data_IF_603139814710
#
_entry.id   IF_603139814710
#
_cell.length_a   1.000
_cell.length_b   1.000
_cell.length_c   1.000
_cell.angle_alpha   90.00
_cell.angle_beta   90.00
_cell.angle_gamma   90.00
#
_symmetry.space_group_name_H-M   'P 1'
#
loop_
_entity.id
_entity.type
_entity.pdbx_description
1 polymer ?
#
# COMPACT_ATOMS: atom_id res chain seq x y z
N UNK A 1 -9.72 -8.86 24.46
CA UNK A 1 -8.68 -9.60 23.18
C UNK A 1 -7.51 -9.16 23.37
N UNK A 2 -7.41 -7.11 22.81
CA UNK A 2 -6.19 -6.18 23.22
C UNK A 2 -5.32 -6.45 24.54
N UNK A 3 -6.46 -6.62 25.53
CA UNK A 3 -5.87 -6.16 27.40
C UNK A 3 -5.09 -7.89 27.22
N UNK A 4 -5.78 -9.22 26.85
CA UNK A 4 -4.99 -10.40 27.20
C UNK A 4 -3.67 -10.22 26.27
N UNK A 5 -3.48 -9.58 25.26
CA UNK A 5 -2.75 -9.23 23.95
C UNK A 5 -1.35 -8.65 24.96
N UNK A 6 -1.99 -8.07 25.31
CA UNK A 6 -1.07 -6.94 26.21
C UNK A 6 -0.43 -7.63 27.73
N UNK A 7 -1.08 -8.45 28.16
CA UNK A 7 -0.92 -9.44 29.64
C UNK A 7 -0.14 -10.40 29.01
N UNK A 8 -0.06 -11.01 27.55
CA UNK A 8 0.78 -12.15 26.84
C UNK A 8 2.02 -11.64 26.74
N UNK A 9 2.28 -10.21 26.29
CA UNK A 9 2.97 -9.30 25.71
C UNK A 9 4.17 -9.27 26.69
N UNK A 10 3.39 -8.54 27.92
CA UNK A 10 4.35 -8.18 29.12
C UNK A 10 5.22 -9.09 29.75
N UNK A 11 4.20 -10.42 29.86
CA UNK A 11 4.45 -11.71 30.66
C UNK A 11 5.66 -12.19 29.77
N UNK A 12 6.36 -11.70 28.27
CA UNK A 12 7.38 -12.59 27.44
C UNK A 12 8.62 -11.92 27.53
N UNK A 13 9.44 -12.07 29.11
CA UNK A 13 10.39 -11.15 29.09
C UNK A 13 11.99 -11.58 28.54
N UNK A 14 11.53 -12.47 27.28
CA UNK A 14 13.09 -12.65 26.10
C UNK A 14 12.78 -11.61 25.26
N UNK A 15 14.01 -10.68 25.88
CA UNK A 15 14.49 -9.58 24.77
C UNK A 15 15.09 -10.68 23.54
N UNK A 16 15.11 -10.06 22.68
CA UNK A 16 16.13 -10.48 21.62
C UNK A 16 15.40 -11.91 20.74
N UNK A 17 14.11 -12.59 20.80
CA UNK A 17 13.56 -13.91 19.56
C UNK A 17 12.80 -12.77 18.53
N UNK A 18 13.66 -13.58 17.23
CA UNK A 18 13.20 -12.46 15.99
C UNK A 18 11.91 -12.67 15.66
N UNK A 19 11.24 -14.24 16.03
CA UNK A 19 10.56 -14.91 15.87
C UNK A 19 8.95 -13.39 16.52
N UNK A 20 9.42 -13.42 17.65
CA UNK A 20 8.36 -12.29 18.34
C UNK A 20 7.90 -11.28 17.58
N UNK A 21 9.67 -10.06 17.22
CA UNK A 21 9.37 -9.04 16.42
C UNK A 21 8.67 -9.01 15.48
N UNK A 22 8.86 -10.43 14.53
CA UNK A 22 7.93 -10.62 12.94
C UNK A 22 6.62 -10.69 13.65
N UNK A 23 5.84 -11.26 14.06
CA UNK A 23 4.87 -11.21 15.02
C UNK A 23 3.97 -9.56 15.40
N UNK A 24 4.80 -8.81 16.31
CA UNK A 24 4.23 -7.74 16.52
C UNK A 24 4.39 -6.59 15.87
N UNK A 25 5.20 -6.90 14.18
CA UNK A 25 4.67 -5.70 13.14
C UNK A 25 3.23 -6.16 12.37
N UNK A 26 3.47 -7.06 12.44
CA UNK A 26 2.39 -8.00 11.45
C UNK A 26 1.07 -7.54 12.25
N UNK A 27 0.99 -7.78 13.72
CA UNK A 27 -0.16 -7.51 14.75
C UNK A 27 -0.58 -5.75 14.58
N UNK A 28 0.21 -5.05 14.57
CA UNK A 28 0.41 -3.43 14.67
C UNK A 28 -0.13 -2.93 13.29
N UNK A 29 0.21 -3.55 11.96
CA UNK A 29 -0.17 -3.49 10.58
C UNK A 29 -1.87 -3.90 10.60
N UNK A 30 -1.70 -4.92 11.36
CA UNK A 30 -3.48 -5.87 11.29
C UNK A 30 -4.57 -4.64 12.07
N UNK A 31 -4.06 -4.43 13.17
CA UNK A 31 -4.45 -2.95 14.28
C UNK A 31 -4.67 -1.85 13.23
N UNK A 32 -4.21 -1.61 12.43
CA UNK A 32 -4.06 -0.01 11.63
C UNK A 32 -4.90 -0.17 10.56
N UNK A 33 -5.09 -1.73 9.94
CA UNK A 33 -6.38 -2.30 8.94
C UNK A 33 -7.75 -1.88 9.44
N UNK A 34 -7.52 -2.71 10.79
CA UNK A 34 -8.78 -2.05 11.52
C UNK A 34 -9.38 -0.99 12.38
N UNK A 35 -8.29 0.25 12.05
CA UNK A 35 -8.62 1.20 12.10
C UNK A 35 -8.21 1.37 13.65
N UNK A 36 -7.66 0.47 14.53
CA UNK A 36 -7.54 0.42 15.84
C UNK A 36 -6.04 1.40 15.97
N UNK A 37 -6.35 2.30 16.87
CA UNK A 37 -4.59 3.27 17.24
C UNK A 37 -4.66 2.76 19.11
N UNK A 38 -4.19 1.94 19.10
CA UNK A 38 -3.26 2.37 20.59
C UNK A 38 -1.70 2.38 20.91
N UNK A 39 -1.63 3.57 21.39
CA UNK A 39 -0.37 4.21 21.36
C UNK A 39 0.22 3.74 22.19
N UNK A 40 -0.35 2.78 23.59
CA UNK A 40 0.96 1.75 24.65
C UNK A 40 1.38 0.98 23.83
N UNK A 41 0.27 0.40 23.24
CA UNK A 41 0.89 -0.81 22.38
C UNK A 41 1.94 -0.70 21.25
N UNK A 42 1.75 0.66 20.33
CA UNK A 42 3.07 0.91 19.45
C UNK A 42 3.57 1.20 20.11
N UNK A 43 4.06 2.14 21.18
CA UNK A 43 5.54 2.97 21.70
C UNK A 43 6.04 1.26 22.22
N UNK A 44 5.03 0.17 23.00
CA UNK A 44 6.04 -1.04 23.58
C UNK A 44 6.79 -1.80 22.59
N UNK A 45 5.71 -1.76 21.02
CA UNK A 45 6.72 -2.67 19.89
C UNK A 45 7.91 -2.36 19.76
N UNK A 46 7.88 -0.72 19.56
CA UNK A 46 8.95 0.31 19.15
C UNK A 46 10.46 0.51 19.80
N UNK A 47 9.55 0.38 21.08
CA UNK A 47 10.93 0.48 22.60
C UNK A 47 11.60 -0.80 22.37
N UNK A 48 10.74 -2.30 21.84
CA UNK A 48 11.53 -3.58 22.00
C UNK A 48 12.34 -3.55 20.96
N UNK A 49 11.84 -3.13 19.71
CA UNK A 49 12.19 -3.44 18.21
C UNK A 49 14.07 -2.77 18.54
N UNK A 50 14.71 -2.38 19.28
CA UNK A 50 15.82 -1.48 19.07
C UNK A 50 16.51 -1.40 17.81
N UNK A 51 16.98 -0.07 17.02
CA UNK A 51 17.56 0.15 15.77
C UNK A 51 18.34 -0.83 15.02
N UNK A 52 18.05 -1.87 15.14
CA UNK A 52 18.84 -2.92 14.38
C UNK A 52 18.36 -3.93 13.87
N UNK A 53 17.19 -4.45 13.99
CA UNK A 53 16.83 -5.84 13.88
C UNK A 53 15.55 -5.77 12.90
N UNK A 54 14.63 -4.53 12.81
CA UNK A 54 13.63 -4.58 11.57
C UNK A 54 13.81 -5.05 10.57
N UNK A 55 13.43 -5.70 9.84
CA UNK A 55 13.80 -5.66 8.49
C UNK A 55 12.98 -4.62 7.75
N UNK A 56 13.52 -4.22 6.42
CA UNK A 56 12.40 -3.04 6.03
C UNK A 56 11.12 -3.57 5.88
N UNK A 57 10.69 -4.36 5.46
CA UNK A 57 8.97 -4.85 5.36
C UNK A 57 8.43 -4.40 6.38
N UNK A 58 9.42 -4.91 7.77
CA UNK A 58 8.61 -4.16 9.18
C UNK A 58 8.62 -2.99 9.41
N UNK A 59 9.75 -2.01 9.28
CA UNK A 59 9.26 -0.29 9.07
C UNK A 59 8.20 -0.37 8.02
N UNK A 60 8.51 -0.73 7.20
CA UNK A 60 7.41 -0.64 6.09
C UNK A 60 5.96 -0.51 6.72
N UNK A 61 5.97 -1.55 7.23
CA UNK A 61 4.07 -1.79 7.61
C UNK A 61 3.97 -1.05 8.73
N UNK A 62 5.16 -1.02 9.85
CA UNK A 62 4.94 0.18 11.37
C UNK A 62 4.70 1.34 10.59
N UNK A 63 5.48 2.25 9.96
CA UNK A 63 4.78 3.37 9.11
C UNK A 63 3.53 3.65 8.18
N UNK A 64 3.30 2.15 7.49
CA UNK A 64 2.03 2.42 7.06
C UNK A 64 0.78 2.62 8.03
N UNK A 65 1.21 1.70 8.78
CA UNK A 65 0.29 1.74 10.55
C UNK A 65 -0.03 3.32 10.63
N UNK A 66 0.76 4.20 11.21
CA UNK A 66 1.10 5.13 11.62
C UNK A 66 0.29 6.03 10.89
N UNK A 67 0.47 6.08 9.84
CA UNK A 67 -0.01 6.96 8.78
C UNK A 67 -1.42 6.31 8.55
N UNK A 68 -1.64 5.93 8.45
CA UNK A 68 -3.26 5.27 8.63
C UNK A 68 -4.09 5.73 9.96
N UNK A 69 -3.69 5.52 10.58
CA UNK A 69 -3.80 5.87 12.08
C UNK A 69 -4.06 7.52 12.57
N UNK A 70 -2.88 8.42 11.86
CA UNK A 70 -2.84 9.69 11.93
C UNK A 70 -3.76 10.60 12.29
N UNK A 71 -3.64 10.97 13.60
CA UNK A 71 -4.88 12.05 13.98
C UNK A 71 -4.80 13.09 13.50
N UNK A 72 -6.39 13.28 12.99
CA UNK A 72 -6.74 14.82 12.01
C UNK A 72 -6.27 15.83 13.02
N UNK A 73 -6.72 16.54 13.79
CA UNK A 73 -6.30 17.32 14.63
C UNK A 73 -4.96 17.52 14.93
N UNK A 74 -3.94 18.24 14.53
CA UNK A 74 -2.53 18.87 14.86
C UNK A 74 -2.23 19.01 16.24
N UNK A 75 -2.99 20.07 16.61
CA UNK A 75 -2.71 20.38 18.54
C UNK A 75 -3.27 19.95 19.23
N UNK A 76 -3.45 18.57 19.26
CA UNK A 76 -3.81 17.18 20.15
C UNK A 76 -2.62 16.99 21.09
N UNK A 77 -2.91 16.49 22.50
CA UNK A 77 -2.09 15.24 22.69
C UNK A 77 -1.91 14.16 22.07
N UNK A 78 -2.62 13.79 21.68
CA UNK A 78 -2.84 12.44 20.90
C UNK A 78 -1.94 12.70 19.44
N UNK A 79 -2.00 13.44 18.64
CA UNK A 79 -0.88 14.09 17.66
C UNK A 79 -0.06 14.23 18.29
N UNK A 80 0.68 14.67 19.04
CA UNK A 80 1.87 14.73 20.25
C UNK A 80 2.59 13.83 19.91
N UNK A 81 1.57 12.95 20.74
CA UNK A 81 2.06 11.51 21.07
C UNK A 81 2.09 10.59 19.96
N UNK A 82 1.64 10.66 18.73
CA UNK A 82 1.71 9.94 17.34
C UNK A 82 2.76 10.54 16.89
N UNK A 83 3.19 11.53 17.11
CA UNK A 83 4.37 12.07 16.37
C UNK A 83 5.64 12.14 16.56
N UNK A 84 5.72 11.82 17.95
CA UNK A 84 7.51 11.17 18.51
C UNK A 84 7.10 9.90 18.30
N UNK A 85 6.22 9.12 18.38
CA UNK A 85 6.68 7.52 17.90
C UNK A 85 6.77 7.50 16.04
N UNK A 86 5.62 8.45 15.43
CA UNK A 86 6.35 8.12 14.12
C UNK A 86 7.45 8.68 13.30
N UNK A 87 8.14 9.85 14.39
CA UNK A 87 9.61 10.40 14.29
C UNK A 87 10.87 8.92 14.14
N UNK A 88 10.32 8.36 15.26
CA UNK A 88 11.33 7.00 15.90
C UNK A 88 11.01 6.09 14.46
N UNK A 89 10.47 6.12 13.94
CA UNK A 89 10.09 4.88 13.01
C UNK A 89 10.48 5.35 11.25
N UNK A 90 10.10 6.64 11.38
CA UNK A 90 10.73 7.57 10.29
C UNK A 90 12.17 7.66 10.12
N UNK A 91 12.89 7.63 11.18
CA UNK A 91 14.69 7.96 11.74
C UNK A 91 15.19 6.21 10.86
N UNK A 92 14.21 5.22 11.19
CA UNK A 92 14.37 4.01 10.59
C UNK A 92 13.86 3.60 9.21
N UNK A 93 13.50 4.47 8.82
CA UNK A 93 13.41 4.53 7.33
C UNK A 93 14.21 3.96 6.23
N UNK A 94 14.47 3.11 6.07
CA UNK A 94 15.69 2.73 4.99
C UNK A 94 15.30 3.52 3.56
N UNK A 95 15.78 4.54 3.07
CA UNK A 95 15.49 4.92 1.78
C UNK A 95 15.24 4.08 0.52
N UNK A 96 13.85 4.04 0.09
CA UNK A 96 13.11 3.05 -0.39
C UNK A 96 13.51 2.76 -1.71
N UNK A 97 14.49 1.81 -2.07
CA UNK A 97 14.78 1.52 -3.81
C UNK A 97 13.47 1.26 -4.10
N UNK A 98 13.10 2.10 -5.27
CA UNK A 98 12.49 1.61 -6.48
C UNK A 98 12.71 0.89 -7.07
N UNK A 99 12.03 -0.06 -7.15
CA UNK A 99 12.06 -1.19 -8.36
C UNK A 99 12.75 -1.20 -9.21
N UNK A 100 13.71 -1.64 -9.78
CA UNK A 100 14.67 -1.30 -10.78
C UNK A 100 14.39 -1.50 -12.05
N UNK A 101 12.92 -3.18 -11.98
CA UNK A 101 12.56 -3.98 -13.05
C UNK A 101 10.85 -3.68 -13.20
N UNK A 102 10.51 -3.27 -14.13
CA UNK A 102 8.56 -3.23 -14.07
C UNK A 102 8.51 -4.90 -14.53
N UNK A 103 7.26 -5.69 -14.28
CA UNK A 103 6.72 -6.72 -14.63
C UNK A 103 6.71 -6.53 -16.30
N UNK A 104 6.50 -7.38 -17.04
CA UNK A 104 6.46 -7.41 -18.59
C UNK A 104 4.29 -6.78 -18.81
N UNK A 105 3.61 -7.24 -17.69
CA UNK A 105 2.53 -6.58 -17.88
C UNK A 105 2.92 -5.35 -17.59
N UNK A 106 3.08 -4.65 -16.33
CA UNK A 106 2.91 -3.38 -16.24
C UNK A 106 4.12 -2.39 -17.01
N UNK A 107 4.94 -3.02 -17.69
CA UNK A 107 5.56 -2.52 -18.98
C UNK A 107 4.80 -2.50 -20.41
N UNK A 108 3.60 -3.31 -20.24
CA UNK A 108 2.66 -3.03 -21.86
C UNK A 108 1.83 -2.12 -21.04
N UNK A 109 1.28 -2.42 -19.93
CA UNK A 109 0.29 -0.89 -19.64
C UNK A 109 0.81 0.02 -19.45
N UNK A 110 1.92 0.47 -18.97
CA UNK A 110 2.37 1.61 -19.20
C UNK A 110 2.75 2.22 -20.85
N UNK A 111 3.35 1.40 -21.63
CA UNK A 111 2.78 1.63 -22.96
C UNK A 111 2.26 1.73 -23.72
N UNK A 112 0.79 1.40 -23.14
CA UNK A 112 -0.66 1.74 -23.72
C UNK A 112 -0.77 3.09 -23.23
N UNK A 113 -0.75 3.33 -22.00
CA UNK A 113 -1.36 4.65 -21.06
C UNK A 113 -0.18 5.94 -22.12
N UNK A 114 0.66 5.55 -22.49
CA UNK A 114 1.37 6.78 -23.02
C UNK A 114 1.19 7.04 -24.88
N UNK A 115 0.64 5.61 -24.90
CA UNK A 115 0.14 5.83 -26.53
C UNK A 115 -1.22 6.38 -26.44
N UNK A 116 -1.98 6.66 -25.53
CA UNK A 116 -3.36 7.27 -24.85
C UNK A 116 -3.04 8.70 -24.79
N UNK A 117 -1.00 9.25 -24.83
CA UNK A 117 -1.22 10.28 -24.90
C UNK A 117 -0.96 11.31 -23.67
N UNK A 118 -0.60 10.29 -22.31
CA UNK A 118 -0.51 10.69 -21.32
C UNK A 118 0.81 10.42 -21.14
N UNK A 119 1.25 11.30 -19.82
CA UNK A 119 2.75 11.88 -19.85
C UNK A 119 2.79 10.87 -18.08
N UNK A 120 3.02 9.74 -18.50
CA UNK A 120 3.25 8.88 -17.26
C UNK A 120 4.45 8.23 -16.49
N UNK A 121 4.74 8.41 -15.46
CA UNK A 121 5.92 8.42 -14.75
C UNK A 121 6.03 6.38 -13.96
N UNK A 122 6.88 5.69 -14.05
CA UNK A 122 6.77 4.76 -13.65
C UNK A 122 7.46 4.71 -12.59
N UNK A 123 7.09 4.02 -11.38
CA UNK A 123 7.89 3.71 -9.87
C UNK A 123 7.94 4.97 -8.93
N UNK A 124 6.62 5.40 -9.45
CA UNK A 124 7.06 6.70 -8.72
C UNK A 124 6.39 6.72 -7.07
N UNK A 125 7.64 7.13 -6.46
CA UNK A 125 7.23 7.21 -4.91
C UNK A 125 5.88 8.19 -4.55
N UNK A 126 5.34 8.04 -3.71
CA UNK A 126 4.33 8.56 -2.66
C UNK A 126 4.91 9.70 -2.20
N UNK A 127 4.10 10.88 -1.85
CA UNK A 127 4.62 12.03 -1.04
C UNK A 127 5.25 11.52 0.23
N UNK A 128 5.03 10.64 1.06
CA UNK A 128 5.57 10.16 2.03
C UNK A 128 6.83 9.25 2.42
N UNK A 129 6.94 8.95 0.86
CA UNK A 129 7.85 7.87 0.53
C UNK A 129 7.63 6.31 1.09
N UNK A 130 5.94 6.21 1.11
CA UNK A 130 5.48 4.71 1.67
C UNK A 130 5.44 3.98 0.45
N UNK A 131 4.84 4.14 -0.64
CA UNK A 131 4.13 3.09 -1.89
C UNK A 131 5.02 3.73 -2.42
N UNK A 132 5.91 2.94 -3.60
CA UNK A 132 6.34 2.74 -4.81
C UNK A 132 4.91 2.79 -5.61
N UNK A 133 4.26 3.68 -6.16
CA UNK A 133 2.80 3.57 -7.59
C UNK A 133 3.88 3.03 -8.67
N UNK A 134 2.87 2.20 -9.03
CA UNK A 134 3.62 1.44 -9.99
C UNK A 134 4.04 2.29 -11.55
N UNK A 135 2.48 3.00 -11.97
CA UNK A 135 2.55 4.42 -12.94
C UNK A 135 1.96 5.41 -12.63
N UNK A 136 2.59 6.56 -12.29
CA UNK A 136 1.71 7.95 -11.82
C UNK A 136 1.78 8.51 -13.02
N UNK A 137 0.15 9.14 -12.60
CA UNK A 137 -0.12 10.08 -13.84
C UNK A 137 -0.33 11.46 -12.85
N UNK A 138 0.83 12.51 -13.00
CA UNK A 138 0.63 13.45 -12.14
C UNK A 138 -0.20 14.58 -12.92
N UNK A 139 -0.99 15.95 -12.32
CA UNK A 139 -1.97 16.33 -12.82
C UNK A 139 -1.48 16.77 -14.19
N UNK A 140 -2.41 16.79 -15.53
CA UNK A 140 -2.14 17.39 -16.54
C UNK A 140 -3.17 17.83 -17.61
N UNK A 141 -3.03 18.50 -18.54
CA UNK A 141 -4.41 19.36 -19.45
C UNK A 141 -5.50 18.32 -19.39
N UNK A 142 -5.17 16.76 -19.45
CA UNK A 142 -6.33 15.72 -19.90
C UNK A 142 -6.77 15.30 -18.67
N UNK A 143 -6.43 15.38 -17.32
CA UNK A 143 -6.09 15.09 -16.26
C UNK A 143 -6.18 15.72 -14.71
N UNK A 144 -6.76 16.43 -14.22
CA UNK A 144 -6.46 17.56 -13.74
C UNK A 144 -5.97 17.30 -12.14
N UNK A 145 -6.11 16.31 -12.23
CA UNK A 145 -6.10 15.01 -10.96
C UNK A 145 -4.67 14.26 -10.57
N UNK A 146 -4.16 13.95 -9.22
CA UNK A 146 -2.93 12.55 -9.96
C UNK A 146 -3.67 11.19 -9.95
N UNK A 147 -3.48 10.22 -10.58
CA UNK A 147 -3.77 9.32 -10.65
C UNK A 147 -2.95 8.24 -10.17
N UNK A 148 -2.71 7.35 -9.43
CA UNK A 148 -1.87 6.26 -8.95
C UNK A 148 -2.80 4.88 -10.13
N UNK A 149 -1.92 4.15 -10.51
CA UNK A 149 -2.16 3.14 -11.64
C UNK A 149 -1.20 1.95 -11.01
N UNK A 150 -2.20 1.37 -10.10
CA UNK A 150 -1.80 -0.01 -9.80
C UNK A 150 -1.81 -1.46 -10.17
N UNK A 151 -0.74 -2.36 -11.36
CA UNK A 151 -0.90 -3.65 -11.68
C UNK A 151 -0.49 -4.27 -10.98
N UNK A 152 -2.24 -5.08 -10.52
CA UNK A 152 -2.45 -5.93 -9.87
C UNK A 152 -2.16 -7.31 -9.84
N UNK A 153 -0.59 -8.01 -9.77
CA UNK A 153 -0.86 -9.31 -10.33
C UNK A 153 -1.19 -10.39 -8.86
N UNK A 154 -1.41 -11.93 -9.39
CA UNK A 154 -1.89 -12.63 -9.04
C UNK A 154 -1.78 -12.90 -6.99
N UNK A 155 -0.83 -12.27 -6.65
CA UNK A 155 -0.12 -11.86 -5.49
C UNK A 155 -1.13 -11.09 -4.25
N UNK A 156 -2.00 -10.04 -5.04
CA UNK A 156 -2.66 -9.20 -4.90
C UNK A 156 -4.13 -9.43 -4.21
N UNK A 157 -4.42 -10.68 -4.67
CA UNK A 157 -6.03 -11.25 -4.45
C UNK A 157 -6.27 -12.36 -3.51
N UNK A 158 -7.39 -12.44 -3.23
CA UNK A 158 -7.74 -13.23 -2.24
C UNK A 158 -8.55 -14.56 -3.25
N UNK A 159 -8.35 -15.75 -2.90
CA UNK A 159 -9.21 -16.94 -4.07
C UNK A 159 -9.93 -17.55 -3.75
N UNK A 160 -10.61 -17.93 -3.92
CA UNK A 160 -12.25 -18.71 -3.43
C UNK A 160 -11.28 -19.99 -3.69
N UNK A 161 -12.36 -21.26 -3.15
CA UNK A 161 -11.18 -22.44 -2.96
C UNK A 161 -11.29 -23.00 -4.56
N UNK A 162 -10.55 -23.74 -4.58
CA UNK A 162 -9.85 -24.08 -6.13
C UNK A 162 -10.97 -25.13 -7.09
N UNK A 163 -11.63 -24.51 -7.91
CA UNK A 163 -12.30 -25.44 -8.71
C UNK A 163 -11.90 -25.93 -9.79
N UNK A 164 -11.91 -27.43 -9.75
CA UNK A 164 -10.57 -28.58 -10.80
C UNK A 164 -10.51 -28.04 -12.10
N UNK A 165 -12.03 -27.56 -12.57
CA UNK A 165 -11.68 -27.20 -14.17
C UNK A 165 -11.45 -25.93 -14.72
N UNK A 166 -11.54 -24.84 -13.45
CA UNK A 166 -11.17 -23.41 -13.35
C UNK A 166 -10.23 -22.52 -13.01
N UNK A 167 -9.40 -23.28 -12.39
CA UNK A 167 -8.50 -22.81 -11.35
C UNK A 167 -9.30 -21.66 -10.59
N UNK A 168 -8.03 -21.49 -9.53
CA UNK A 168 -8.46 -20.18 -8.45
C UNK A 168 -9.15 -18.95 -8.87
N UNK A 169 -10.31 -19.04 -8.51
CA UNK A 169 -10.81 -17.49 -8.71
C UNK A 169 -10.94 -16.88 -7.79
N UNK A 170 -10.12 -15.72 -8.53
CA UNK A 170 -9.82 -13.96 -7.49
C UNK A 170 -11.06 -13.55 -7.25
N UNK A 171 -11.24 -12.72 -6.20
CA UNK A 171 -12.93 -12.76 -5.49
C UNK A 171 -12.68 -11.30 -5.29
N UNK A 172 -11.40 -10.74 -4.40
CA UNK A 172 -11.04 -9.51 -3.93
C UNK A 172 -9.65 -8.90 -3.86
N UNK A 173 -9.18 -7.71 -3.78
CA UNK A 173 -7.85 -7.55 -3.57
C UNK A 173 -8.25 -7.86 -2.00
N UNK A 174 -6.46 -8.11 -2.06
CA UNK A 174 -5.84 -8.71 -0.38
C UNK A 174 -6.11 -7.72 0.87
N UNK A 175 -5.67 -7.63 1.83
CA UNK A 175 -5.76 -6.65 2.94
C UNK A 175 -3.97 -5.40 2.68
N UNK A 176 -3.45 -6.20 2.07
CA UNK A 176 -2.19 -5.64 1.59
C UNK A 176 -2.62 -4.49 0.64
N UNK A 177 -3.32 -4.64 -0.33
CA UNK A 177 -3.68 -3.95 -1.55
C UNK A 177 -4.62 -2.96 -1.36
N UNK A 178 -6.04 -3.54 -0.76
CA UNK A 178 -6.46 -2.51 0.15
C UNK A 178 -6.01 -1.37 0.81
N UNK A 179 -4.80 -1.82 1.59
CA UNK A 179 -4.43 -0.82 2.56
C UNK A 179 -3.76 0.50 1.56
N UNK A 180 -2.84 -0.24 0.90
CA UNK A 180 -1.77 0.52 0.21
C UNK A 180 -3.01 1.77 -0.94
N UNK A 181 -4.23 1.18 -1.24
CA UNK A 181 -5.02 1.82 -2.14
C UNK A 181 -5.54 2.93 -0.67
N UNK A 182 -6.00 2.68 0.34
CA UNK A 182 -6.53 3.63 1.31
C UNK A 182 -5.75 4.53 1.46
N UNK A 183 -4.02 4.21 1.46
CA UNK A 183 -3.30 5.40 1.95
C UNK A 183 -3.02 6.16 1.03
N UNK A 184 -2.88 5.74 -0.43
CA UNK A 184 -2.51 6.59 -1.78
C UNK A 184 -3.89 7.80 -2.03
N UNK A 185 -5.20 7.21 -1.76
CA UNK A 185 -6.51 7.92 -1.50
C UNK A 185 -6.10 9.07 -0.37
N UNK A 186 -5.90 8.71 0.50
CA UNK A 186 -5.84 9.96 1.52
C UNK A 186 -4.49 10.61 1.46
N UNK A 187 -3.65 10.50 0.49
CA UNK A 187 -2.55 11.22 -0.01
C UNK A 187 -3.61 11.99 -1.17
N UNK A 188 -4.87 12.18 -1.60
CA UNK A 188 -5.26 12.48 -3.26
C UNK A 188 -5.06 11.97 -4.05
N UNK A 189 -4.47 11.03 -4.10
CA UNK A 189 -4.36 10.06 -5.15
C UNK A 189 -5.83 9.75 -5.34
N UNK A 190 -6.26 9.58 -6.85
CA UNK A 190 -7.19 8.83 -7.47
C UNK A 190 -6.51 7.59 -8.02
N UNK A 191 -7.38 6.07 -7.22
CA UNK A 191 -6.59 4.84 -7.57
C UNK A 191 -6.83 4.63 -8.29
N UNK A 192 -5.96 3.81 -9.33
CA UNK A 192 -6.71 3.04 -10.32
C UNK A 192 -6.33 1.51 -10.86
N UNK A 193 -6.90 0.54 -10.29
CA UNK A 193 -6.42 -0.68 -10.18
C UNK A 193 -6.67 -1.68 -11.49
N UNK A 194 -5.48 -1.79 -12.02
CA UNK A 194 -5.75 -2.97 -13.23
C UNK A 194 -5.19 -4.51 -12.66
N UNK A 195 -6.06 -5.14 -12.67
CA UNK A 195 -5.92 -6.65 -12.44
C UNK A 195 -5.69 -7.48 -13.05
N UNK A 196 -4.91 -8.02 -13.30
CA UNK A 196 -4.23 -8.94 -14.15
C UNK A 196 -4.52 -9.74 -14.81
N UNK A 197 -6.06 -10.53 -14.32
CA UNK A 197 -6.94 -11.21 -15.02
C UNK A 197 -7.94 -10.44 -15.70
N UNK A 198 -8.53 -9.20 -15.44
CA UNK A 198 -9.06 -8.55 -16.56
C UNK A 198 -8.26 -8.28 -17.36
N UNK A 199 -7.02 -7.48 -17.69
CA UNK A 199 -5.86 -7.36 -17.77
C UNK A 199 -5.84 -8.34 -19.46
N UNK A 200 -5.37 -9.56 -18.86
CA UNK A 200 -5.47 -10.99 -19.51
C UNK A 200 -6.29 -11.52 -20.55
N UNK A 201 -7.26 -11.12 -20.04
CA UNK A 201 -8.88 -11.56 -21.41
C UNK A 201 -9.56 -10.60 -21.82
N UNK A 202 -8.54 -9.58 -21.92
CA UNK A 202 -8.58 -8.47 -23.16
C UNK A 202 -8.09 -9.18 -24.43
N UNK A 203 -9.02 -9.22 -25.68
CA UNK A 203 -8.99 -9.99 -26.89
C UNK A 203 -7.54 -9.20 -27.72
N UNK A 204 -7.32 -8.14 -27.69
CA UNK A 204 -6.99 -6.85 -28.25
C UNK A 204 -6.17 -5.74 -27.78
N UNK A 205 -5.12 -4.96 -28.80
CA UNK A 205 -5.27 -3.40 -28.16
C UNK A 205 -5.97 -2.70 -28.14
N UNK A 206 -7.30 -2.82 -28.88
CA UNK A 206 -8.51 -1.62 -28.94
C UNK A 206 -9.04 -2.10 -27.78
N UNK A 207 -9.37 -3.08 -27.47
CA UNK A 207 -10.09 -3.82 -26.37
C UNK A 207 -9.23 -3.55 -24.29
N UNK A 208 -7.78 -3.29 -25.03
CA UNK A 208 -7.00 -2.75 -23.77
C UNK A 208 -6.95 -1.19 -23.65
N UNK A 209 -7.17 -0.46 -24.81
CA UNK A 209 -6.93 0.78 -24.92
C UNK A 209 -8.47 1.43 -24.18
N UNK A 210 -9.36 0.80 -24.86
CA UNK A 210 -10.97 1.50 -24.52
C UNK A 210 -11.27 0.97 -22.29
N UNK A 211 -10.56 -0.13 -22.32
CA UNK A 211 -10.43 -0.47 -21.35
C UNK A 211 -9.77 0.66 -20.05
N UNK A 212 -8.33 0.84 -20.29
CA UNK A 212 -7.95 1.78 -19.61
C UNK A 212 -8.85 3.11 -19.44
N UNK A 213 -9.27 3.59 -20.74
CA UNK A 213 -9.81 5.01 -21.00
C UNK A 213 -11.43 4.86 -19.75
N UNK A 214 -11.96 3.74 -19.98
CA UNK A 214 -12.48 3.54 -19.14
C UNK A 214 -12.33 3.64 -17.57
N UNK A 215 -11.26 2.80 -17.15
CA UNK A 215 -10.67 2.68 -15.87
C UNK A 215 -9.91 4.35 -15.30
N UNK A 216 -9.10 4.91 -16.41
CA UNK A 216 -8.47 6.22 -16.16
C UNK A 216 -9.81 6.98 -15.91
N UNK A 217 -10.90 7.27 -16.52
CA UNK A 217 -12.04 8.24 -16.87
C UNK A 217 -11.71 9.48 -17.10
N UNK A 218 -10.76 9.26 -18.79
CA UNK A 218 -10.91 10.28 -19.24
C UNK A 218 -12.37 10.60 -19.76
N UNK A 219 -13.15 11.51 -19.18
CA UNK A 219 -14.61 12.07 -19.90
C UNK A 219 -14.28 12.79 -21.40
N UNK A 220 -15.34 12.85 -22.35
CA UNK A 220 -14.85 13.07 -23.55
C UNK A 220 -14.56 14.56 -23.68
N UNK A 221 -13.18 14.87 -24.08
CA UNK A 221 -12.68 16.01 -23.97
C UNK A 221 -13.92 16.45 -25.43
N UNK A 222 -14.47 17.29 -25.12
CA UNK A 222 -15.57 18.24 -26.32
C UNK A 222 -14.42 19.05 -26.97
N UNK A 223 -14.56 18.90 -28.32
CA UNK A 223 -14.18 19.34 -29.42
C UNK A 223 -15.01 20.41 -30.09
#
# INVERSE_FOLDING_TARGET
MLHCFKDSYAASQKHSDPFLVQCDSSVVWSLAVLGVLDMDFFKMVILRCRRRLLRAAHVQQLHQALYALQPLTKNTPAYKEWSEVAKDVLLEWPSPELPSIRSPTEAYIFRVIQLMGFDAIAHHSSENGLHSIDIALLPQAKLPCKVAIEVDGVSHFLYESYKLDKGPIPTKPDGKSLFRNAVLEKQGWRVVVVPWFEWKDLPSFTARLAYLEQKIDVGPTDS
#
